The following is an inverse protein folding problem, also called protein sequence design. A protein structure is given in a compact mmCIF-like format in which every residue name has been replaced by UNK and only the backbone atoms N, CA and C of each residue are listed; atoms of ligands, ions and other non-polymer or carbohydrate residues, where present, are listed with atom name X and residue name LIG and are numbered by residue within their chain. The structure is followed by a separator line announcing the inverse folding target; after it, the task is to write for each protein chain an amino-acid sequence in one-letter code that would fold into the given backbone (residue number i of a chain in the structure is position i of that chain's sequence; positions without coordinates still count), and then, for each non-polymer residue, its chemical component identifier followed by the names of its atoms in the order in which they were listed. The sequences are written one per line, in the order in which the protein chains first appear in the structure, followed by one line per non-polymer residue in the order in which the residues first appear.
data_IF_709481889274
#
_entry.id   IF_709481889274
#
_cell.length_a   1.000
_cell.length_b   1.000
_cell.length_c   1.000
_cell.angle_alpha   90.00
_cell.angle_beta   90.00
_cell.angle_gamma   90.00
#
_symmetry.space_group_name_H-M   'P 1'
#
loop_
_entity.id
_entity.type
_entity.pdbx_description
1 polymer ?
#
# COMPACT_ATOMS: atom_id res chain seq x y z
N UNK A 1 -18.39 -37.50 -12.40
CA UNK A 1 -18.53 -36.58 -12.73
C UNK A 1 -19.15 -35.59 -11.56
N UNK A 2 -19.79 -36.35 -10.64
CA UNK A 2 -20.15 -35.63 -9.19
C UNK A 2 -18.46 -35.05 -8.43
N UNK A 3 -17.53 -35.79 -8.34
CA UNK A 3 -16.28 -35.15 -7.82
C UNK A 3 -15.66 -34.31 -8.33
N UNK A 4 -15.73 -34.30 -9.28
CA UNK A 4 -15.23 -33.09 -10.45
C UNK A 4 -15.95 -31.73 -10.16
N UNK A 5 -17.39 -32.02 -10.20
CA UNK A 5 -18.11 -31.19 -10.00
C UNK A 5 -18.02 -30.35 -8.80
N UNK A 6 -17.88 -31.44 -7.87
CA UNK A 6 -17.38 -30.37 -6.32
C UNK A 6 -16.58 -30.02 -6.02
N UNK A 7 -15.19 -30.46 -6.57
CA UNK A 7 -13.46 -29.61 -6.87
C UNK A 7 -13.76 -28.57 -7.56
N UNK A 8 -14.47 -28.13 -8.53
CA UNK A 8 -14.75 -27.46 -9.17
C UNK A 8 -15.50 -25.85 -8.60
N UNK A 9 -16.69 -26.30 -7.83
CA UNK A 9 -17.31 -25.85 -6.90
C UNK A 9 -16.29 -25.25 -5.86
N UNK A 10 -15.99 -26.35 -5.00
CA UNK A 10 -14.43 -25.46 -4.41
C UNK A 10 -13.65 -24.67 -4.63
N UNK A 11 -13.27 -24.39 -6.12
CA UNK A 11 -11.99 -23.63 -6.85
C UNK A 11 -12.68 -22.23 -7.23
N UNK A 12 -14.26 -22.12 -7.50
CA UNK A 12 -14.85 -21.16 -7.72
C UNK A 12 -15.17 -20.11 -6.08
N UNK A 13 -15.54 -21.16 -5.02
CA UNK A 13 -15.62 -20.11 -3.88
C UNK A 13 -14.14 -20.14 -3.31
N UNK A 14 -13.30 -20.34 -3.69
CA UNK A 14 -11.64 -20.07 -2.60
C UNK A 14 -11.68 -18.65 -3.84
N UNK A 15 -11.90 -18.61 -4.97
CA UNK A 15 -11.94 -17.40 -5.92
C UNK A 15 -12.14 -16.08 -5.36
N UNK A 16 -13.79 -16.33 -5.31
CA UNK A 16 -14.39 -14.99 -4.74
C UNK A 16 -13.97 -14.39 -3.65
N UNK A 17 -13.59 -15.41 -2.61
CA UNK A 17 -12.75 -14.25 -1.49
C UNK A 17 -11.72 -13.50 -1.58
N UNK A 18 -10.67 -13.60 -2.66
CA UNK A 18 -9.57 -13.18 -3.36
C UNK A 18 -10.25 -11.32 -3.50
N UNK A 19 -11.15 -11.06 -4.32
CA UNK A 19 -12.07 -10.05 -4.16
C UNK A 19 -13.01 -9.10 -3.33
N UNK A 20 -12.89 -9.73 -2.22
CA UNK A 20 -13.43 -8.85 -1.02
C UNK A 20 -12.56 -8.26 -0.04
N UNK A 21 -11.29 -8.57 -0.13
CA UNK A 21 -10.18 -7.74 0.78
C UNK A 21 -9.03 -6.52 -0.20
N UNK A 22 -10.13 -5.90 -1.25
CA UNK A 22 -9.78 -4.56 -1.58
C UNK A 22 -9.27 -3.59 -1.07
N UNK A 23 -9.02 -3.51 0.46
CA UNK A 23 -9.24 -2.14 1.33
C UNK A 23 -7.87 -1.13 0.13
N UNK A 24 -8.87 0.38 0.03
CA UNK A 24 -7.57 1.53 -0.53
C UNK A 24 -6.63 2.10 0.25
N UNK A 25 -5.67 2.04 -0.58
CA UNK A 25 -4.32 2.17 0.10
C UNK A 25 -4.20 3.74 0.66
N UNK A 26 -4.13 3.60 1.78
CA UNK A 26 -3.66 4.74 2.73
C UNK A 26 -2.66 5.26 2.12
N UNK A 27 -2.90 6.52 1.64
CA UNK A 27 -1.76 7.44 0.86
C UNK A 27 -1.40 9.00 2.30
N UNK A 28 0.07 9.44 2.72
CA UNK A 28 0.52 10.09 3.58
C UNK A 28 0.84 11.18 2.70
N UNK A 29 0.34 12.61 2.66
CA UNK A 29 1.51 13.38 2.08
C UNK A 29 2.32 13.60 2.98
N UNK A 30 3.39 14.36 2.85
CA UNK A 30 4.40 14.65 3.99
C UNK A 30 5.53 15.88 2.99
N UNK A 31 4.42 16.96 3.75
CA UNK A 31 5.25 18.65 3.00
C UNK A 31 6.47 19.04 3.94
N UNK A 32 7.16 19.57 2.93
CA UNK A 32 8.53 19.92 3.22
C UNK A 32 9.01 21.19 2.48
N UNK A 33 9.32 22.36 3.62
CA UNK A 33 10.11 23.48 2.59
C UNK A 33 11.44 23.76 2.81
N UNK A 34 12.22 24.05 1.39
CA UNK A 34 13.28 24.21 1.24
C UNK A 34 13.92 22.67 1.32
N UNK A 35 13.13 21.83 0.61
CA UNK A 35 13.78 20.35 0.17
C UNK A 35 15.31 19.98 -0.19
N UNK A 36 15.52 21.29 -0.61
CA UNK A 36 17.19 20.95 -1.14
C UNK A 36 17.99 20.86 0.74
N UNK A 37 17.46 21.64 1.51
CA UNK A 37 18.37 21.38 2.64
C UNK A 37 18.50 19.87 3.08
N UNK A 38 20.22 19.57 3.50
CA UNK A 38 20.24 18.15 4.16
C UNK A 38 19.13 17.67 5.03
N UNK A 39 19.27 18.34 5.95
CA UNK A 39 18.31 17.49 7.08
C UNK A 39 16.50 17.45 6.82
N UNK A 40 16.33 18.02 5.41
CA UNK A 40 15.06 17.78 5.20
C UNK A 40 14.57 16.58 4.48
N UNK A 41 16.16 16.43 3.57
CA UNK A 41 16.23 14.99 2.96
C UNK A 41 16.10 14.09 3.66
N UNK A 42 16.79 13.88 5.24
CA UNK A 42 17.00 13.12 6.64
C UNK A 42 15.52 13.22 6.51
N UNK A 43 14.68 13.71 6.76
CA UNK A 43 13.17 13.51 7.26
C UNK A 43 12.53 12.72 5.93
N UNK A 44 12.30 12.85 4.98
CA UNK A 44 11.86 12.23 4.04
C UNK A 44 12.16 11.02 3.96
N UNK A 45 13.76 10.83 4.31
CA UNK A 45 14.22 9.06 4.12
C UNK A 45 13.67 8.14 5.68
N UNK A 46 13.14 8.83 6.46
CA UNK A 46 12.87 8.57 7.74
C UNK A 46 11.02 8.09 7.64
N UNK A 47 10.48 9.38 6.75
CA UNK A 47 9.20 9.14 6.46
C UNK A 47 8.49 7.92 5.47
N UNK A 48 9.71 8.00 4.48
CA UNK A 48 9.95 6.26 3.78
C UNK A 48 10.14 5.40 4.23
N UNK A 49 10.75 5.04 5.07
CA UNK A 49 11.35 3.91 6.41
C UNK A 49 9.82 3.98 7.03
N UNK A 50 9.10 4.79 7.57
CA UNK A 50 8.02 4.51 8.05
C UNK A 50 6.99 4.17 7.69
N UNK A 51 6.51 4.48 6.21
CA UNK A 51 5.79 3.92 5.30
C UNK A 51 6.13 2.69 4.62
N UNK A 52 7.62 2.24 4.72
CA UNK A 52 7.57 0.69 4.44
C UNK A 52 7.42 -0.45 5.66
N UNK A 53 7.61 0.50 6.94
CA UNK A 53 7.17 -0.31 8.28
C UNK A 53 5.66 -0.65 8.44
N UNK A 54 4.99 0.59 7.94
CA UNK A 54 3.54 0.55 8.64
C UNK A 54 2.30 0.25 7.20
N UNK A 55 3.19 0.17 5.95
CA UNK A 55 2.07 -0.56 4.70
C UNK A 55 1.66 0.88 4.48
N UNK A 56 1.83 1.97 4.00
CA UNK A 56 1.17 3.36 3.74
C UNK A 56 2.03 3.76 2.37
N UNK A 57 1.54 4.50 1.79
CA UNK A 57 1.98 5.34 0.43
C UNK A 57 2.02 6.55 0.60
N UNK A 58 3.39 7.26 1.12
CA UNK A 58 3.91 8.44 1.27
C UNK A 58 3.85 9.06 -0.09
N UNK A 59 3.53 9.74 -0.07
CA UNK A 59 3.67 11.07 -1.41
C UNK A 59 4.51 12.18 -0.14
N UNK A 60 5.87 12.63 -1.18
CA UNK A 60 6.62 13.69 -0.92
C UNK A 60 6.34 15.19 -1.65
N UNK A 61 6.09 16.08 -0.92
CA UNK A 61 5.75 17.12 -1.58
C UNK A 61 6.53 18.64 -1.19
N UNK A 62 7.58 18.72 -1.84
CA UNK A 62 8.25 19.65 -2.04
C UNK A 62 7.74 21.16 -2.00
N UNK A 63 7.76 22.37 -1.05
CA UNK A 63 7.36 23.29 -1.29
C UNK A 63 8.36 24.56 -1.60
N UNK A 64 8.68 25.60 -2.33
CA UNK A 64 8.99 27.05 -2.65
C UNK A 64 9.43 27.67 -0.72
#
# INVERSE_FOLDING_TARGET
MKKALRVLAAAVALSSLSSLASAEEVKIGFLVKQAEEPWFQTEWAFAEKAAQDKGFKLIKIAVP
#
